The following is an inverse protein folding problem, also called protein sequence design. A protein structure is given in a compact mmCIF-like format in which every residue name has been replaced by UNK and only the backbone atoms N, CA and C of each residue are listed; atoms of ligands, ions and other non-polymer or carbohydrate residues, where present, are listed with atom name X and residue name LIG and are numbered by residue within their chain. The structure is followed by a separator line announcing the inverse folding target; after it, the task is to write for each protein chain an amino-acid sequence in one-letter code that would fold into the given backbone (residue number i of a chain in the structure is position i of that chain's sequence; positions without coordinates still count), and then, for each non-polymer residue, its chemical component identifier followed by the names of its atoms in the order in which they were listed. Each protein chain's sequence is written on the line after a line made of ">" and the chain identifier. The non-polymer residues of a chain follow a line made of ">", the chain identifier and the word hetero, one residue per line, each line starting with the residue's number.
data_IF_287677074320
#
_entry.id   IF_287677074320
#
_cell.length_a   1.000
_cell.length_b   1.000
_cell.length_c   1.000
_cell.angle_alpha   90.00
_cell.angle_beta   90.00
_cell.angle_gamma   90.00
#
_symmetry.space_group_name_H-M   'P 1'
#
loop_
_entity.id
_entity.type
_entity.pdbx_description
1 polymer ?
#
# COMPACT_ATOMS: atom_id res chain seq x y z
N UNK A 1 3.38 -74.78 -8.10
CA UNK A 1 2.86 -73.52 -8.59
C UNK A 1 2.07 -72.60 -7.65
N UNK A 2 2.96 -72.08 -6.35
CA UNK A 2 3.42 -70.95 -6.54
C UNK A 2 2.75 -69.98 -5.99
N UNK A 3 2.04 -69.80 -4.58
CA UNK A 3 1.09 -68.73 -3.97
C UNK A 3 2.58 -67.47 -4.31
N UNK A 4 1.88 -66.08 -4.78
CA UNK A 4 2.91 -64.66 -4.96
C UNK A 4 2.10 -63.74 -4.23
N UNK A 5 2.18 -63.49 -2.58
CA UNK A 5 1.75 -62.56 -2.13
C UNK A 5 2.06 -61.41 -2.79
N UNK A 6 1.26 -60.18 -2.80
CA UNK A 6 1.77 -58.85 -3.64
C UNK A 6 1.64 -58.37 -2.05
N UNK A 7 2.89 -58.34 -1.48
CA UNK A 7 2.40 -57.31 -0.15
C UNK A 7 3.18 -56.03 -0.83
N UNK A 8 2.27 -55.19 -0.10
CA UNK A 8 2.06 -54.10 -0.58
C UNK A 8 3.14 -52.87 0.49
N UNK A 9 4.08 -52.93 0.55
CA UNK A 9 4.74 -52.23 1.88
C UNK A 9 3.94 -50.54 1.18
N UNK A 10 2.92 -50.24 2.25
CA UNK A 10 2.86 -48.49 3.16
C UNK A 10 3.95 -48.25 3.56
N UNK A 11 5.15 -47.36 2.54
CA UNK A 11 5.67 -46.57 3.20
C UNK A 11 4.68 -45.01 3.68
N UNK A 12 4.25 -45.04 4.74
CA UNK A 12 4.67 -44.27 5.76
C UNK A 12 4.95 -43.15 5.63
N UNK A 13 5.14 -42.53 5.21
CA UNK A 13 5.90 -41.16 4.86
C UNK A 13 5.05 -40.07 6.00
N UNK A 14 5.95 -40.06 7.57
CA UNK A 14 5.61 -38.94 8.28
C UNK A 14 6.39 -38.03 7.94
N UNK A 15 5.64 -37.13 7.12
CA UNK A 15 6.02 -35.83 6.60
C UNK A 15 5.22 -34.82 7.98
N UNK A 16 6.31 -34.99 8.94
CA UNK A 16 6.35 -34.26 10.15
C UNK A 16 5.68 -32.62 9.13
N UNK A 17 4.72 -32.11 9.87
CA UNK A 17 4.19 -31.01 8.77
C UNK A 17 4.93 -29.71 9.77
N UNK A 18 6.34 -29.33 9.44
CA UNK A 18 6.65 -27.77 9.73
C UNK A 18 4.94 -27.56 9.04
N UNK A 19 3.93 -26.66 9.99
CA UNK A 19 3.25 -25.77 9.89
C UNK A 19 4.15 -24.68 9.76
N UNK A 20 4.49 -24.22 9.02
CA UNK A 20 4.95 -22.78 9.44
C UNK A 20 3.63 -22.07 9.25
N UNK A 21 3.72 -21.81 10.67
CA UNK A 21 3.00 -20.99 11.74
C UNK A 21 3.30 -19.31 10.47
N UNK A 22 2.30 -19.11 9.19
CA UNK A 22 1.69 -17.51 8.86
C UNK A 22 1.40 -16.85 10.32
N UNK A 23 1.78 -16.19 10.85
CA UNK A 23 1.25 -14.89 11.85
C UNK A 23 -0.67 -15.55 12.15
N UNK A 24 -0.33 -15.88 12.76
CA UNK A 24 -2.47 -15.56 13.71
C UNK A 24 -2.54 -14.52 14.24
N UNK A 25 -3.77 -13.82 13.21
CA UNK A 25 -4.58 -13.29 13.81
C UNK A 25 -4.49 -12.01 14.57
N UNK A 26 -3.92 -10.84 12.96
CA UNK A 26 -4.44 -9.99 13.10
C UNK A 26 -3.23 -8.33 13.14
N UNK A 27 -1.94 -8.97 12.35
CA UNK A 27 -1.29 -7.86 11.79
C UNK A 27 -0.85 -7.26 11.13
N UNK A 28 -1.57 -6.79 10.24
CA UNK A 28 -1.03 -6.57 8.40
C UNK A 28 -0.08 -5.35 8.42
N UNK A 29 1.17 -6.17 8.61
CA UNK A 29 2.32 -5.70 8.37
C UNK A 29 2.48 -5.53 6.82
N UNK A 30 3.24 -4.67 6.45
CA UNK A 30 4.30 -4.33 5.13
C UNK A 30 5.53 -5.12 4.93
N UNK A 31 5.57 -5.70 6.36
CA UNK A 31 7.11 -6.35 6.26
C UNK A 31 7.38 -7.21 6.33
N UNK A 32 8.31 -8.20 5.99
CA UNK A 32 8.86 -9.69 6.01
C UNK A 32 8.75 -10.23 7.76
N UNK A 33 9.16 -11.10 7.95
CA UNK A 33 9.00 -12.02 9.33
C UNK A 33 10.38 -11.55 10.01
N UNK A 34 9.96 -11.26 11.24
CA UNK A 34 11.13 -11.00 11.74
C UNK A 34 11.45 -11.51 13.40
N UNK A 35 12.57 -11.76 13.87
CA UNK A 35 12.79 -12.46 15.74
C UNK A 35 12.63 -10.74 16.21
N UNK A 36 13.30 -9.61 15.81
CA UNK A 36 13.53 -8.77 16.91
C UNK A 36 13.69 -7.40 16.00
N UNK A 37 13.65 -6.05 16.65
CA UNK A 37 13.23 -5.24 15.60
C UNK A 37 14.27 -4.69 14.72
N UNK A 38 15.77 -5.21 15.27
CA UNK A 38 17.30 -4.97 14.44
C UNK A 38 16.82 -5.92 13.16
N UNK A 39 15.86 -6.69 12.50
CA UNK A 39 15.86 -7.41 11.61
C UNK A 39 14.51 -6.60 10.73
N UNK A 40 14.29 -4.99 11.45
CA UNK A 40 13.07 -4.67 10.47
C UNK A 40 13.91 -3.04 10.45
N UNK A 41 13.47 -2.69 9.24
CA UNK A 41 13.71 -1.03 8.96
C UNK A 41 12.69 -0.54 8.49
N UNK A 42 13.20 0.38 7.74
CA UNK A 42 12.06 1.84 6.89
C UNK A 42 11.09 1.85 7.52
N UNK A 43 10.19 1.92 7.46
CA UNK A 43 8.63 2.50 7.59
C UNK A 43 8.63 1.19 8.84
N UNK A 44 8.86 0.02 8.99
CA UNK A 44 8.50 -0.99 9.50
C UNK A 44 9.45 -1.42 10.68
N UNK A 45 9.69 0.05 11.40
CA UNK A 45 10.83 -0.56 12.55
C UNK A 45 10.66 -1.70 14.09
N UNK A 46 9.51 -1.87 14.07
CA UNK A 46 9.22 -2.70 15.12
C UNK A 46 8.56 -4.10 15.03
N UNK A 47 9.22 -5.09 15.74
CA UNK A 47 9.12 -6.31 15.64
C UNK A 47 7.97 -6.83 16.33
N UNK A 48 7.02 -7.01 16.05
CA UNK A 48 5.27 -7.30 16.73
C UNK A 48 4.92 -8.46 16.03
N UNK A 49 4.91 -9.77 16.97
CA UNK A 49 4.15 -10.89 16.75
C UNK A 49 4.73 -11.99 15.32
N UNK A 50 6.26 -11.68 15.23
CA UNK A 50 6.99 -11.88 14.35
C UNK A 50 7.26 -11.31 13.28
N UNK A 51 6.33 -10.38 13.19
CA UNK A 51 6.58 -9.49 11.52
C UNK A 51 6.71 -8.06 12.13
N UNK A 52 7.07 -7.50 10.73
CA UNK A 52 7.59 -6.33 11.09
C UNK A 52 6.25 -5.17 10.94
N UNK A 53 5.89 -4.24 11.75
CA UNK A 53 4.93 -3.00 11.87
C UNK A 53 5.62 -1.92 11.61
N UNK A 54 4.89 -0.72 11.15
CA UNK A 54 5.31 0.71 11.17
C UNK A 54 4.84 1.31 12.80
N UNK A 55 4.18 0.72 13.62
CA UNK A 55 3.72 1.30 15.11
C UNK A 55 3.11 -0.01 15.94
N UNK A 56 3.40 0.56 17.26
CA UNK A 56 2.41 -0.31 18.32
C UNK A 56 1.82 0.87 19.04
N UNK A 57 1.76 2.15 19.14
CA UNK A 57 1.14 2.91 19.16
C UNK A 57 1.10 4.19 18.47
N UNK A 58 0.32 5.04 18.36
CA UNK A 58 0.22 6.17 18.07
C UNK A 58 1.42 7.11 17.99
N UNK A 59 1.91 7.20 19.14
CA UNK A 59 3.24 8.03 19.50
C UNK A 59 4.17 7.54 18.50
N UNK A 60 4.32 6.14 17.96
CA UNK A 60 5.50 5.69 17.05
C UNK A 60 4.92 6.30 15.28
N UNK A 61 4.01 6.95 15.35
CA UNK A 61 3.63 7.51 13.85
C UNK A 61 3.80 8.97 13.67
N UNK A 62 4.31 9.55 12.14
CA UNK A 62 5.15 10.18 12.14
C UNK A 62 3.35 11.82 12.31
N UNK A 63 3.71 12.67 12.61
CA UNK A 63 2.65 13.68 12.14
C UNK A 63 1.22 13.93 12.86
N UNK A 64 0.13 13.51 12.56
CA UNK A 64 -1.45 13.49 13.27
C UNK A 64 -1.98 11.85 13.01
N UNK A 65 -0.79 10.84 12.53
CA UNK A 65 -1.31 9.37 11.76
C UNK A 65 -1.93 8.54 13.20
N UNK A 66 -2.27 7.67 13.06
CA UNK A 66 -2.95 7.00 14.11
C UNK A 66 -2.23 5.56 13.92
N UNK A 67 -2.19 4.84 15.03
CA UNK A 67 -1.53 3.12 15.02
C UNK A 67 -2.77 2.69 14.73
N UNK A 68 -3.14 1.82 13.53
CA UNK A 68 -4.01 1.04 13.47
C UNK A 68 -3.94 -0.11 12.81
N UNK A 69 -3.99 -1.35 13.68
CA UNK A 69 -3.50 -2.96 13.02
C UNK A 69 -1.83 -3.21 12.83
N UNK A 70 -0.83 -1.85 13.51
CA UNK A 70 0.51 -2.34 13.28
C UNK A 70 0.83 -2.01 12.08
N UNK A 71 0.03 -0.51 11.65
CA UNK A 71 0.71 0.50 10.35
C UNK A 71 0.09 1.65 11.08
N UNK A 72 1.12 3.02 10.76
CA UNK A 72 0.43 4.53 10.62
C UNK A 72 -0.41 4.72 9.37
N UNK A 73 -1.55 5.13 9.60
CA UNK A 73 -2.91 5.75 8.53
C UNK A 73 -3.33 7.17 9.02
N UNK A 74 -3.32 7.68 8.31
CA UNK A 74 -4.42 8.58 8.72
C UNK A 74 -5.14 9.05 9.13
N UNK A 75 -5.98 7.73 9.60
CA UNK A 75 -7.44 7.51 10.49
C UNK A 75 -7.46 5.94 10.56
N UNK A 76 -8.55 5.95 11.97
CA UNK A 76 -9.18 4.60 12.43
C UNK A 76 -10.47 4.87 12.23
N UNK A 77 -10.80 6.35 12.03
CA UNK A 77 -12.12 6.58 12.40
C UNK A 77 -12.47 8.39 12.01
N UNK A 78 -13.65 8.85 11.33
CA UNK A 78 -13.25 10.43 11.07
C UNK A 78 -13.12 10.95 12.15
N UNK A 79 -13.07 10.85 13.67
CA UNK A 79 -12.74 11.96 14.44
C UNK A 79 -11.25 11.98 14.47
N UNK A 80 -10.40 11.08 14.10
CA UNK A 80 -9.08 11.12 13.61
C UNK A 80 -8.57 12.21 12.77
N UNK A 81 -9.52 12.29 11.70
CA UNK A 81 -8.80 13.44 10.39
C UNK A 81 -9.08 14.82 10.60
N UNK A 82 -8.53 16.11 9.72
CA UNK A 82 -8.76 17.15 10.32
C UNK A 82 -9.88 17.58 9.44
N UNK A 83 -10.20 18.81 9.61
CA UNK A 83 -11.35 19.34 9.39
C UNK A 83 -11.86 19.57 7.86
N UNK A 84 -10.59 19.47 6.96
CA UNK A 84 -10.57 19.99 5.36
C UNK A 84 -11.28 18.52 5.02
N UNK A 85 -10.59 17.62 5.71
CA UNK A 85 -10.51 16.39 5.26
C UNK A 85 -11.59 15.40 6.36
N UNK A 86 -12.89 15.54 6.52
CA UNK A 86 -13.42 14.99 7.60
C UNK A 86 -13.76 13.40 7.66
N UNK A 87 -13.61 12.64 6.45
CA UNK A 87 -14.16 11.44 6.94
C UNK A 87 -13.09 10.34 6.83
N UNK A 88 -13.22 9.32 7.43
CA UNK A 88 -12.16 8.38 7.39
C UNK A 88 -12.77 7.08 6.88
N UNK A 89 -11.70 7.24 5.32
CA UNK A 89 -11.78 6.10 4.45
C UNK A 89 -11.67 4.70 4.61
N UNK A 90 -12.26 3.87 3.83
CA UNK A 90 -12.22 2.02 3.79
C UNK A 90 -10.76 1.56 4.23
N UNK A 91 -10.10 2.65 3.14
CA UNK A 91 -8.56 2.81 2.98
C UNK A 91 -7.58 3.22 4.36
N UNK A 92 -8.28 3.88 5.06
CA UNK A 92 -7.96 4.39 6.80
C UNK A 92 -7.27 5.69 5.79
N UNK A 93 -7.31 6.59 5.26
CA UNK A 93 -6.94 7.58 4.69
C UNK A 93 -7.59 8.70 5.00
N UNK A 94 -8.03 10.12 5.10
CA UNK A 94 -8.94 10.87 5.34
C UNK A 94 -9.29 11.23 4.06
N UNK A 95 -10.75 11.79 4.34
CA UNK A 95 -10.98 12.22 2.93
C UNK A 95 -11.61 13.26 3.12
N UNK A 96 -12.04 14.46 1.85
CA UNK A 96 -12.65 15.03 1.41
C UNK A 96 -14.25 14.90 1.42
N UNK A 97 -14.44 13.95 1.06
CA UNK A 97 -15.74 13.49 0.46
C UNK A 97 -16.08 11.90 0.35
N UNK A 98 -17.13 11.20 0.68
CA UNK A 98 -17.31 9.74 0.60
C UNK A 98 -18.53 9.71 -0.83
N UNK A 99 -19.25 10.89 -1.12
CA UNK A 99 -19.99 10.66 -2.08
C UNK A 99 -20.09 12.56 -2.93
N UNK A 100 -20.93 13.20 -3.65
CA UNK A 100 -20.86 14.09 -4.75
C UNK A 100 -21.81 14.80 -3.22
N UNK A 101 -22.67 14.60 -2.73
CA UNK A 101 -23.16 15.82 -1.66
C UNK A 101 -22.74 16.16 -0.69
N UNK A 102 -21.74 15.42 -0.47
CA UNK A 102 -19.98 15.68 0.61
C UNK A 102 -19.65 17.24 -0.04
N UNK A 103 -19.65 17.39 -1.37
CA UNK A 103 -18.89 18.50 -2.31
C UNK A 103 -19.78 19.78 -2.04
N UNK A 104 -18.95 20.64 -2.28
CA UNK A 104 -19.36 22.28 -2.69
C UNK A 104 -20.02 22.09 -4.03
N UNK A 105 -20.50 23.46 -4.47
CA UNK A 105 -20.92 23.58 -5.86
C UNK A 105 -19.99 24.55 -6.82
N UNK A 106 -19.04 24.45 -6.27
CA UNK A 106 -17.57 24.56 -7.32
C UNK A 106 -16.45 23.43 -7.77
N UNK A 107 -17.09 22.52 -6.82
CA UNK A 107 -16.08 21.13 -7.17
C UNK A 107 -17.15 20.36 -6.60
N UNK A 108 -18.26 20.14 -7.28
CA UNK A 108 -19.06 19.08 -7.19
C UNK A 108 -18.90 17.45 -6.94
N UNK A 109 -17.96 16.80 -7.66
CA UNK A 109 -17.46 15.93 -8.08
C UNK A 109 -16.49 15.44 -7.21
N UNK A 110 -17.25 13.97 -6.43
CA UNK A 110 -16.13 13.29 -5.56
C UNK A 110 -15.26 12.11 -6.05
N UNK A 111 -14.46 12.29 -6.38
CA UNK A 111 -13.34 11.25 -6.54
C UNK A 111 -13.54 10.06 -6.05
N UNK A 112 -12.75 9.06 -7.12
CA UNK A 112 -12.56 7.75 -6.22
C UNK A 112 -11.40 7.55 -4.57
N UNK A 113 -10.33 8.74 -4.69
CA UNK A 113 -9.83 8.99 -3.97
C UNK A 113 -10.41 10.06 -2.51
N UNK A 114 -11.17 10.25 -2.96
CA UNK A 114 -12.21 10.87 -2.17
C UNK A 114 -11.73 12.93 -1.60
N UNK A 115 -11.46 12.86 -2.98
CA UNK A 115 -11.35 14.47 -3.07
C UNK A 115 -12.71 14.95 -3.72
N UNK A 116 -13.08 16.29 -3.25
CA UNK A 116 -14.00 16.83 -4.06
C UNK A 116 -13.39 17.83 -5.31
N UNK A 117 -13.51 17.18 -6.53
CA UNK A 117 -13.16 18.29 -7.65
C UNK A 117 -13.81 18.63 -8.93
N UNK A 118 -13.47 19.80 -9.72
CA UNK A 118 -14.34 20.38 -10.88
C UNK A 118 -14.57 19.53 -11.62
N UNK A 119 -16.46 19.48 -11.58
CA UNK A 119 -17.05 19.12 -13.11
C UNK A 119 -16.56 19.10 -14.12
N UNK A 120 -15.99 18.23 -15.03
CA UNK A 120 -15.65 18.75 -16.59
C UNK A 120 -16.32 17.35 -17.18
N UNK A 121 -16.85 18.09 -18.75
CA UNK A 121 -17.13 17.34 -20.20
C UNK A 121 -15.91 17.32 -20.94
N UNK A 122 -14.61 17.76 -20.68
CA UNK A 122 -13.40 17.78 -21.78
C UNK A 122 -12.36 18.66 -20.82
N UNK A 123 -11.31 18.52 -21.23
CA UNK A 123 -9.54 18.13 -20.97
C UNK A 123 -9.98 20.66 -20.87
N UNK A 124 -10.65 21.07 -21.67
CA UNK A 124 -10.58 22.59 -21.74
C UNK A 124 -11.49 22.98 -20.55
N UNK A 125 -12.26 22.05 -19.97
CA UNK A 125 -12.31 22.14 -18.34
C UNK A 125 -11.64 22.15 -17.29
N UNK A 126 -10.33 21.57 -17.68
CA UNK A 126 -9.83 21.59 -16.29
C UNK A 126 -8.71 22.44 -16.15
N UNK A 127 -8.28 23.48 -15.00
CA UNK A 127 -7.89 24.41 -14.50
C UNK A 127 -6.30 24.02 -14.47
N UNK A 128 -5.77 23.20 -14.63
CA UNK A 128 -4.37 22.44 -14.51
C UNK A 128 -3.97 22.19 -15.78
N UNK A 129 -3.02 22.41 -16.28
CA UNK A 129 -2.83 22.67 -17.53
C UNK A 129 -2.05 20.81 -17.92
N UNK A 130 -1.83 20.30 -16.70
CA UNK A 130 -1.53 18.61 -16.26
C UNK A 130 -2.34 17.74 -15.98
N UNK A 131 -3.90 17.90 -16.19
CA UNK A 131 -4.75 17.56 -15.85
C UNK A 131 -5.89 17.45 -17.11
N UNK A 132 -6.39 16.15 -16.97
CA UNK A 132 -7.48 15.79 -17.53
C UNK A 132 -8.65 15.27 -17.44
N UNK A 133 -10.07 15.68 -18.39
CA UNK A 133 -11.38 15.13 -18.53
C UNK A 133 -11.39 14.00 -18.28
N UNK A 134 -11.44 12.72 -16.94
CA UNK A 134 -11.85 11.83 -16.45
C UNK A 134 -12.90 11.18 -16.98
N UNK A 135 -14.01 11.25 -18.14
CA UNK A 135 -14.88 10.79 -18.45
C UNK A 135 -15.90 10.14 -17.55
N UNK A 136 -15.17 9.05 -16.84
CA UNK A 136 -15.70 7.95 -16.40
C UNK A 136 -15.84 8.62 -14.75
N UNK A 137 -15.20 9.26 -14.35
CA UNK A 137 -15.29 10.04 -12.87
C UNK A 137 -15.79 11.10 -12.92
N UNK A 138 -16.25 11.64 -14.40
CA UNK A 138 -16.79 13.20 -14.26
C UNK A 138 -16.09 14.47 -13.81
N UNK A 139 -14.56 14.07 -13.65
CA UNK A 139 -13.70 14.98 -12.79
C UNK A 139 -12.60 15.44 -13.53
N UNK A 140 -11.54 16.51 -13.38
CA UNK A 140 -10.67 16.51 -13.87
C UNK A 140 -9.43 15.73 -12.60
N UNK A 141 -8.76 14.75 -13.43
CA UNK A 141 -8.09 14.07 -12.48
C UNK A 141 -6.72 14.43 -13.25
N UNK A 142 -5.35 13.63 -13.00
CA UNK A 142 -4.15 13.16 -13.94
C UNK A 142 -4.31 11.95 -14.85
N UNK A 143 -4.92 11.13 -14.90
CA UNK A 143 -4.94 10.42 -15.98
C UNK A 143 -6.83 9.53 -16.17
N UNK A 144 -7.07 8.84 -16.92
CA UNK A 144 -8.11 7.71 -17.45
C UNK A 144 -7.41 6.23 -18.25
N UNK A 145 -6.28 6.62 -18.42
CA UNK A 145 -5.68 5.33 -18.87
C UNK A 145 -3.66 5.62 -18.87
N UNK A 146 -3.39 4.75 -18.70
CA UNK A 146 -2.24 5.01 -18.98
C UNK A 146 -1.31 5.56 -19.63
N UNK A 147 -1.79 5.89 -21.19
CA UNK A 147 -1.39 6.44 -22.31
C UNK A 147 -1.28 8.06 -21.69
N UNK A 148 -2.13 8.90 -20.71
CA UNK A 148 -2.37 9.54 -20.16
C UNK A 148 -0.95 9.88 -19.86
N UNK A 149 -0.61 9.35 -18.70
CA UNK A 149 0.42 9.70 -17.89
C UNK A 149 1.96 9.95 -18.05
N UNK A 150 2.92 10.38 -17.52
CA UNK A 150 4.57 10.70 -18.30
C UNK A 150 4.66 9.87 -18.15
N UNK A 151 6.43 9.18 -18.49
CA UNK A 151 7.08 8.40 -18.77
C UNK A 151 7.81 7.38 -17.70
N UNK A 152 7.65 9.13 -16.64
CA UNK A 152 8.60 8.56 -15.07
C UNK A 152 7.30 8.12 -13.84
N UNK A 153 6.09 8.41 -14.47
CA UNK A 153 4.62 7.73 -14.13
C UNK A 153 4.03 7.15 -15.23
N UNK A 154 4.44 5.61 -15.18
CA UNK A 154 3.43 5.63 -16.76
C UNK A 154 2.04 5.07 -16.67
N UNK A 155 1.46 4.68 -15.15
CA UNK A 155 0.39 3.77 -15.01
C UNK A 155 -0.50 4.67 -14.56
N UNK A 156 -1.74 4.73 -15.34
CA UNK A 156 -3.00 5.00 -14.17
C UNK A 156 -3.80 4.09 -13.27
N UNK A 157 -3.32 4.14 -12.39
CA UNK A 157 -4.54 3.49 -11.17
C UNK A 157 -5.88 3.88 -11.02
N UNK A 158 -6.39 2.67 -10.14
CA UNK A 158 -7.98 3.17 -10.08
C UNK A 158 -8.05 4.23 -8.93
N UNK A 159 -7.70 4.78 -8.59
CA UNK A 159 -7.39 6.79 -8.36
C UNK A 159 -7.55 7.56 -9.12
N UNK A 160 -7.28 7.39 -10.35
CA UNK A 160 -7.06 8.17 -11.85
C UNK A 160 -5.88 8.86 -11.31
N UNK A 161 -4.40 8.45 -10.43
CA UNK A 161 -3.75 9.45 -10.71
C UNK A 161 -2.21 8.44 -11.30
N UNK A 162 -1.80 8.92 -11.70
CA UNK A 162 -0.43 8.68 -12.29
C UNK A 162 0.75 7.96 -11.39
N UNK A 163 1.21 6.85 -11.76
CA UNK A 163 2.37 5.89 -10.96
C UNK A 163 3.12 5.40 -11.45
N UNK A 164 4.40 5.47 -10.57
CA UNK A 164 5.24 4.34 -11.44
C UNK A 164 4.85 2.82 -10.91
N UNK A 165 4.17 2.71 -10.24
CA UNK A 165 3.57 1.26 -10.21
C UNK A 165 2.34 0.58 -9.56
N UNK A 166 1.61 -0.67 -10.13
CA UNK A 166 0.71 -0.93 -9.19
C UNK A 166 0.89 -1.64 -8.22
N UNK A 167 2.04 -2.70 -8.86
CA UNK A 167 2.60 -4.37 -7.77
C UNK A 167 4.33 -3.78 -8.53
N UNK A 168 4.71 -4.56 -7.40
CA UNK A 168 6.10 -5.45 -7.63
C UNK A 168 6.51 -5.51 -8.86
N UNK A 169 5.77 -6.16 -9.58
CA UNK A 169 6.45 -6.90 -10.97
C UNK A 169 6.41 -5.65 -12.21
N UNK A 170 5.85 -4.29 -11.61
CA UNK A 170 6.24 -2.86 -12.60
C UNK A 170 7.43 -2.58 -12.28
N UNK A 171 8.36 -2.71 -11.25
CA UNK A 171 9.32 -2.48 -10.70
C UNK A 171 10.29 -2.75 -11.28
N UNK A 172 11.66 -2.12 -11.33
CA UNK A 172 13.01 -2.75 -11.71
C UNK A 172 13.88 -3.39 -10.20
N UNK A 173 14.89 -3.91 -10.59
CA UNK A 173 15.63 -5.13 -9.92
C UNK A 173 16.36 -3.70 -9.08
N UNK A 174 16.66 -2.67 -9.00
CA UNK A 174 17.01 -1.85 -8.39
C UNK A 174 16.10 -1.37 -7.55
N UNK A 175 14.68 -0.84 -7.46
CA UNK A 175 13.96 -0.69 -6.43
C UNK A 175 12.59 -1.40 -7.46
N UNK A 176 12.81 -2.69 -6.23
CA UNK A 176 11.59 -3.72 -6.65
C UNK A 176 10.31 -3.78 -5.75
N UNK A 177 10.08 -3.23 -4.91
CA UNK A 177 9.19 -2.90 -4.03
C UNK A 177 8.06 -1.82 -4.40
N UNK A 178 6.90 -2.18 -4.79
CA UNK A 178 6.11 -1.38 -5.43
C UNK A 178 5.16 -0.53 -3.96
N UNK A 179 6.19 0.43 -3.60
CA UNK A 179 4.59 1.13 -2.32
C UNK A 179 4.78 2.45 -2.10
N UNK A 180 3.29 2.63 -1.99
CA UNK A 180 2.27 3.64 -2.42
C UNK A 180 2.06 4.56 -3.80
N UNK A 181 2.50 3.71 -4.74
CA UNK A 181 2.52 4.06 -6.00
C UNK A 181 4.10 4.43 -6.59
N UNK A 182 5.11 4.26 -5.65
CA UNK A 182 6.81 4.58 -6.72
C UNK A 182 7.24 2.93 -5.45
N UNK A 183 8.36 3.04 -6.51
CA UNK A 183 8.95 2.02 -6.90
C UNK A 183 10.49 1.91 -5.94
N UNK A 184 10.59 1.60 -4.89
CA UNK A 184 11.37 1.42 -4.11
C UNK A 184 12.44 0.80 -3.52
N UNK A 185 13.78 0.74 -3.06
CA UNK A 185 14.71 -0.18 -2.88
C UNK A 185 14.60 -1.03 -1.92
N UNK A 186 14.04 -1.07 -1.17
CA UNK A 186 13.61 -1.52 0.36
C UNK A 186 12.67 -1.79 1.03
N UNK A 187 11.95 -2.47 1.59
CA UNK A 187 11.09 -2.34 2.90
C UNK A 187 11.41 -3.04 4.07
N UNK A 188 13.01 -3.62 4.33
CA UNK A 188 13.30 -3.87 5.28
C UNK A 188 14.91 -3.85 5.52
N UNK A 189 15.64 -3.50 6.68
CA UNK A 189 17.17 -4.19 6.43
C UNK A 189 17.81 -5.29 5.81
N UNK A 190 17.03 -6.37 5.74
CA UNK A 190 17.15 -7.44 4.98
C UNK A 190 17.20 -7.28 3.32
N UNK A 191 16.93 -6.54 2.84
CA UNK A 191 16.92 -6.09 1.68
C UNK A 191 18.30 -5.39 0.88
N UNK A 192 18.64 -4.76 1.79
CA UNK A 192 19.97 -3.92 1.77
C UNK A 192 21.26 -4.99 1.83
N UNK A 193 22.06 -4.46 1.54
CA UNK A 193 23.49 -5.16 1.25
C UNK A 193 23.92 -5.32 2.74
N UNK A 194 24.73 -5.81 2.83
CA UNK A 194 25.82 -6.52 4.19
C UNK A 194 26.16 -4.96 4.45
N UNK A 195 25.68 -4.60 5.97
CA UNK A 195 26.14 -3.11 6.60
C UNK A 195 25.48 -2.40 6.39
N UNK A 196 24.53 -2.01 5.43
CA UNK A 196 22.88 -0.85 4.91
C UNK A 196 21.64 -1.47 5.66
N UNK A 197 21.68 -0.02 6.27
CA UNK A 197 20.33 -0.37 6.50
C UNK A 197 18.94 0.23 5.45
N UNK A 198 18.07 0.16 5.60
CA UNK A 198 16.91 0.39 5.12
C UNK A 198 16.07 1.92 5.85
N UNK A 199 16.24 2.99 5.16
CA UNK A 199 16.09 3.96 5.65
C UNK A 199 14.47 4.21 5.40
N UNK A 200 14.24 5.68 6.25
CA UNK A 200 12.63 6.02 6.18
C UNK A 200 12.47 6.30 4.84
N UNK A 201 13.01 6.80 4.11
CA UNK A 201 13.03 7.73 2.64
C UNK A 201 12.77 5.98 1.86
N UNK A 202 12.91 4.86 2.32
CA UNK A 202 12.47 4.03 1.79
C UNK A 202 13.80 3.08 1.06
N UNK A 203 15.61 4.14 1.23
CA UNK A 203 16.48 3.83 0.39
C UNK A 203 17.72 3.15 1.15
N UNK A 204 18.51 2.39 0.49
CA UNK A 204 19.39 1.49 1.24
C UNK A 204 20.58 2.73 1.49
N UNK A 205 20.90 2.83 2.80
CA UNK A 205 22.23 3.52 3.44
C UNK A 205 23.80 2.91 3.85
N UNK A 206 24.46 3.15 4.37
CA UNK A 206 25.67 2.76 4.71
C UNK A 206 25.98 3.35 6.82
#
# INVERSE_FOLDING_TARGET
>A
MSRETLTYTLFAVAFMGAIWACGSDGVLGYGATCDANADCGGETPFCEDGACVACTANSDCPGADVCFSGLCVDCGRDADCPADEPICGADNRCRECANNNDCGIASPVCTPRGDCEQACESDANCPEDDEICNTDVGACTECQVDADCPGDEPLCNRFARCVECESNDDCGVASPYCIDGDCEECIQNLDCGPGEVCDDDLECQD
#
